data_IF_192633381253
#
_entry.id   IF_192633381253
#
_cell.length_a   1.000
_cell.length_b   1.000
_cell.length_c   1.000
_cell.angle_alpha   90.00
_cell.angle_beta   90.00
_cell.angle_gamma   90.00
#
_symmetry.space_group_name_H-M   'P 1'
#
loop_
_entity.id
_entity.type
_entity.pdbx_description
1 polymer ?
#
# COMPACT_ATOMS: atom_id res chain seq x y z
N UNK A 1 -33.85 20.33 3.39
CA UNK A 1 -33.28 19.09 3.86
C UNK A 1 -32.87 18.06 2.99
N UNK A 2 -32.75 18.55 1.72
CA UNK A 2 -32.20 17.75 0.10
C UNK A 2 -30.95 17.59 0.06
N UNK A 3 -30.35 18.74 0.03
CA UNK A 3 -28.82 19.06 -0.17
C UNK A 3 -28.24 18.02 0.03
N UNK A 4 -28.66 17.59 1.26
CA UNK A 4 -27.24 16.55 2.30
C UNK A 4 -26.98 15.11 2.04
N UNK A 5 -28.00 14.42 1.28
CA UNK A 5 -28.16 13.21 1.22
C UNK A 5 -27.23 12.58 -0.45
N UNK A 6 -27.73 13.72 -1.17
CA UNK A 6 -26.63 13.73 -2.77
C UNK A 6 -25.23 13.67 -2.45
N UNK A 7 -24.40 14.25 -1.40
CA UNK A 7 -22.92 14.68 -1.72
C UNK A 7 -22.02 13.80 -1.26
N UNK A 8 -22.82 12.50 -0.33
CA UNK A 8 -22.34 10.89 0.05
C UNK A 8 -22.46 9.54 -0.84
N UNK A 9 -23.46 9.92 -1.76
CA UNK A 9 -23.84 9.06 -2.73
C UNK A 9 -22.69 9.24 -3.78
N UNK A 10 -22.71 10.98 -4.09
CA UNK A 10 -21.37 10.95 -4.79
C UNK A 10 -20.41 10.66 -4.45
N UNK A 11 -19.92 10.83 -3.31
CA UNK A 11 -18.70 9.83 -2.97
C UNK A 11 -18.45 8.36 -3.10
N UNK A 12 -19.76 7.75 -2.66
CA UNK A 12 -20.08 6.62 -2.62
C UNK A 12 -20.00 5.74 -4.37
N UNK A 13 -20.37 6.58 -4.91
CA UNK A 13 -19.90 6.25 -6.61
C UNK A 13 -18.69 6.66 -7.22
N UNK A 14 -17.91 7.04 -6.59
CA UNK A 14 -16.65 7.60 -7.43
C UNK A 14 -14.81 6.78 -5.71
N UNK A 15 -15.92 5.82 -5.49
CA UNK A 15 -15.57 4.88 -4.67
C UNK A 15 -14.95 3.39 -4.67
N UNK A 16 -15.37 2.97 -6.18
CA UNK A 16 -15.65 1.88 -6.69
C UNK A 16 -14.31 1.15 -6.98
N UNK A 17 -13.43 2.55 -7.39
CA UNK A 17 -11.75 1.70 -7.98
C UNK A 17 -10.77 2.45 -7.17
N UNK A 18 -10.26 1.51 -6.14
CA UNK A 18 -9.28 2.42 -5.20
C UNK A 18 -7.85 2.98 -6.33
N UNK A 19 -8.06 4.20 -5.92
CA UNK A 19 -7.07 4.94 -6.66
C UNK A 19 -6.23 4.58 -5.47
N UNK A 20 -5.02 4.40 -6.49
CA UNK A 20 -3.57 3.85 -5.31
C UNK A 20 -2.96 5.09 -4.50
N UNK A 21 -3.19 6.36 -5.12
CA UNK A 21 -2.80 7.35 -4.31
C UNK A 21 -3.65 7.70 -3.11
N UNK A 22 -5.12 7.87 -3.25
CA UNK A 22 -5.73 7.86 -1.94
C UNK A 22 -5.53 6.65 -0.46
N UNK A 23 -5.10 5.49 -1.25
CA UNK A 23 -5.11 3.69 -0.33
C UNK A 23 -3.47 4.27 0.22
N UNK A 24 -2.45 4.20 -0.64
CA UNK A 24 -1.26 4.77 -0.01
C UNK A 24 -1.20 5.99 1.25
N UNK A 25 -1.72 6.97 0.86
CA UNK A 25 -2.10 8.13 1.74
C UNK A 25 -2.41 7.02 3.34
N UNK A 26 -3.70 7.28 3.16
CA UNK A 26 -4.33 6.07 4.41
C UNK A 26 -3.09 5.61 5.27
N UNK A 27 -2.61 4.30 4.22
CA UNK A 27 -1.16 3.57 4.88
C UNK A 27 -0.37 4.40 5.33
N UNK A 28 0.55 5.42 4.43
CA UNK A 28 1.35 6.57 4.92
C UNK A 28 1.39 6.97 6.56
N UNK A 29 0.11 7.66 6.31
CA UNK A 29 -0.18 8.39 7.80
C UNK A 29 -0.21 7.24 8.86
N UNK A 30 -1.35 5.85 8.76
CA UNK A 30 -1.23 4.65 9.65
C UNK A 30 0.77 4.49 10.57
N UNK A 31 1.07 4.44 9.41
CA UNK A 31 2.78 4.29 9.70
C UNK A 31 3.17 5.17 10.37
N UNK A 32 3.19 6.18 10.10
CA UNK A 32 3.31 7.51 10.98
C UNK A 32 2.91 7.58 12.33
N UNK A 33 1.15 7.22 12.32
CA UNK A 33 0.63 7.30 13.64
C UNK A 33 1.06 6.32 14.68
N UNK A 34 1.90 5.06 14.29
CA UNK A 34 2.40 3.85 14.71
C UNK A 34 3.96 4.33 14.54
N UNK A 35 4.93 5.00 14.38
CA UNK A 35 6.21 4.79 14.17
C UNK A 35 7.10 4.00 15.41
N UNK A 36 7.07 4.35 16.12
CA UNK A 36 7.37 3.72 16.87
C UNK A 36 7.25 1.63 16.93
N UNK A 37 6.53 1.83 17.05
CA UNK A 37 5.95 0.03 17.07
C UNK A 37 6.24 -0.59 15.58
N UNK A 38 6.05 0.07 14.57
CA UNK A 38 6.70 -0.24 13.52
C UNK A 38 8.47 -0.24 13.31
N UNK A 39 8.83 1.26 13.13
CA UNK A 39 10.08 0.72 12.88
C UNK A 39 10.97 0.31 14.08
N UNK A 40 10.68 -0.21 15.79
CA UNK A 40 11.22 -0.85 16.69
C UNK A 40 11.24 -2.52 15.52
N UNK A 41 10.13 -2.95 15.71
CA UNK A 41 9.44 -4.58 15.24
C UNK A 41 10.08 -4.72 13.68
N UNK A 42 10.21 -3.57 12.86
CA UNK A 42 11.53 -3.72 11.47
C UNK A 42 12.84 -3.64 11.71
N UNK A 43 13.67 -2.99 12.20
CA UNK A 43 14.48 -2.77 12.52
C UNK A 43 15.27 -3.92 13.37
N UNK A 44 14.27 -4.21 14.61
CA UNK A 44 15.00 -5.75 14.89
C UNK A 44 15.32 -6.85 14.32
N UNK A 45 16.60 -7.30 13.57
CA UNK A 45 16.80 -8.74 13.22
C UNK A 45 16.49 -9.88 14.07
N UNK A 46 16.34 -9.29 14.72
CA UNK A 46 15.21 -10.66 15.91
C UNK A 46 14.08 -10.42 15.52
N UNK A 47 13.26 -9.85 15.05
CA UNK A 47 12.08 -10.14 14.53
C UNK A 47 11.22 -10.42 12.72
N UNK A 48 12.41 -11.26 12.47
CA UNK A 48 11.90 -11.52 11.29
C UNK A 48 10.62 -12.29 10.80
N UNK A 49 10.07 -12.82 12.13
CA UNK A 49 8.60 -13.41 11.89
C UNK A 49 7.54 -12.18 11.79
N UNK A 50 7.69 -10.77 12.52
CA UNK A 50 7.40 -10.05 11.78
C UNK A 50 6.81 -9.35 10.19
N UNK A 51 8.44 -9.38 10.24
CA UNK A 51 8.58 -8.90 8.64
C UNK A 51 7.79 -9.91 7.95
N UNK A 52 7.99 -10.64 8.25
CA UNK A 52 7.50 -12.18 7.36
C UNK A 52 6.08 -12.30 7.15
N UNK A 53 5.20 -11.98 8.30
CA UNK A 53 3.76 -11.84 8.58
C UNK A 53 3.20 -10.76 7.84
N UNK A 54 4.10 -9.52 7.81
CA UNK A 54 3.89 -8.31 7.12
C UNK A 54 3.89 -8.20 5.62
N UNK A 55 4.90 -8.92 5.30
CA UNK A 55 5.07 -9.39 3.76
C UNK A 55 3.89 -10.26 3.58
N UNK A 56 3.42 -11.17 4.18
CA UNK A 56 2.69 -12.13 3.65
C UNK A 56 1.04 -11.40 3.55
N UNK A 57 0.64 -10.18 4.85
CA UNK A 57 -0.21 -9.57 4.60
C UNK A 57 -0.19 -8.78 3.33
N UNK A 58 0.85 -8.06 3.11
CA UNK A 58 0.86 -7.27 1.83
C UNK A 58 0.98 -8.06 1.02
N UNK A 59 1.29 -9.38 0.46
CA UNK A 59 0.91 -9.91 -0.81
C UNK A 59 -0.82 -10.59 -0.99
N UNK A 60 -1.42 -10.78 0.63
CA UNK A 60 -2.70 -10.78 0.13
C UNK A 60 -3.66 -9.91 -0.46
N UNK A 61 -3.16 -8.96 -0.22
CA UNK A 61 -3.92 -7.72 -0.27
C UNK A 61 -3.52 -6.91 -1.86
N UNK A 62 -2.14 -7.56 -2.25
CA UNK A 62 -1.63 -6.79 -3.40
C UNK A 62 -2.50 -8.28 -4.26
N UNK A 63 -2.52 -9.34 -4.30
CA UNK A 63 -3.12 -10.45 -5.18
C UNK A 63 -4.54 -10.20 -5.41
N UNK A 64 -5.65 -9.54 -4.16
CA UNK A 64 -6.89 -9.59 -4.37
C UNK A 64 -6.71 -8.00 -5.50
N UNK A 65 -6.03 -7.48 -5.15
CA UNK A 65 -5.98 -5.89 -6.14
C UNK A 65 -5.71 -6.31 -8.03
N UNK A 66 -4.83 -7.06 -8.28
CA UNK A 66 -4.08 -7.60 -9.32
C UNK A 66 -5.18 -8.36 -10.06
N UNK A 67 -6.16 -8.71 -9.47
CA UNK A 67 -7.39 -9.61 -9.44
C UNK A 67 -8.60 -8.76 -10.32
N UNK A 68 -8.76 -7.83 -9.57
CA UNK A 68 -9.68 -6.50 -9.99
C UNK A 68 -8.94 -5.67 -11.31
N UNK A 69 -7.91 -5.97 -11.82
CA UNK A 69 -7.17 -5.84 -13.11
C UNK A 69 -7.69 -6.57 -14.06
N UNK A 70 -8.18 -5.87 -15.60
CA UNK A 70 -8.39 -6.41 -16.52
C UNK A 70 -7.16 -7.12 -17.92
N UNK A 71 -6.10 -6.70 -17.38
CA UNK A 71 -4.94 -7.11 -17.39
C UNK A 71 -4.04 -8.91 -17.22
N UNK A 72 -4.52 -9.08 -18.75
CA UNK A 72 -3.45 -10.58 -18.64
C UNK A 72 -1.89 -10.20 -18.75
N UNK A 73 -1.88 -10.99 -17.14
CA UNK A 73 0.09 -10.44 -17.04
C UNK A 73 0.27 -12.03 -18.28
N UNK A 74 0.52 -11.89 -19.26
CA UNK A 74 0.33 -13.18 -19.56
C UNK A 74 1.88 -13.91 -19.78
N UNK A 75 2.75 -13.44 -19.58
CA UNK A 75 4.09 -13.46 -19.45
C UNK A 75 4.48 -13.76 -18.18
N UNK A 76 4.01 -13.39 -16.97
CA UNK A 76 4.78 -13.52 -15.61
C UNK A 76 3.76 -13.83 -14.78
N UNK A 77 4.02 -14.57 -14.61
CA UNK A 77 2.78 -15.46 -13.09
C UNK A 77 2.27 -14.29 -12.02
N UNK A 78 0.76 -14.21 -11.72
CA UNK A 78 0.70 -13.83 -10.84
C UNK A 78 1.24 -13.47 -9.41
N UNK A 79 1.48 -15.10 -9.16
CA UNK A 79 2.51 -15.03 -7.89
C UNK A 79 3.83 -14.57 -8.17
N UNK A 80 4.64 -14.26 -9.48
CA UNK A 80 6.16 -13.76 -8.98
C UNK A 80 5.84 -11.91 -9.08
N UNK A 81 4.78 -11.99 -9.73
CA UNK A 81 4.34 -10.07 -9.66
C UNK A 81 3.97 -9.54 -7.93
N UNK A 82 3.10 -10.59 -7.21
CA UNK A 82 2.69 -10.18 -6.20
C UNK A 82 3.84 -9.89 -5.26
N UNK A 83 4.30 -10.95 -5.43
CA UNK A 83 6.14 -11.26 -4.58
C UNK A 83 6.82 -10.12 -4.83
N UNK A 84 6.77 -9.38 -6.15
CA UNK A 84 7.67 -8.52 -6.80
C UNK A 84 7.01 -7.13 -5.61
N UNK A 85 5.96 -6.97 -6.19
CA UNK A 85 5.34 -5.48 -5.27
C UNK A 85 5.05 -5.59 -3.74
N UNK A 86 4.81 -7.04 -3.27
CA UNK A 86 4.57 -6.74 -1.45
C UNK A 86 6.38 -6.39 -1.23
N UNK A 87 7.29 -7.26 -1.60
CA UNK A 87 8.75 -6.98 -1.24
C UNK A 87 9.28 -5.91 -1.08
N UNK A 88 9.32 -4.83 -2.53
CA UNK A 88 9.34 -3.58 -2.62
C UNK A 88 8.74 -2.70 -2.16
N UNK A 89 7.06 -2.52 -1.68
CA UNK A 89 6.42 -1.98 -0.93
C UNK A 89 7.29 -2.14 0.80
N UNK A 90 6.92 -3.52 0.89
CA UNK A 90 8.14 -3.99 2.55
C UNK A 90 9.04 -3.14 2.47
N UNK A 91 9.97 -3.08 1.44
CA UNK A 91 11.31 -2.86 1.65
C UNK A 91 11.44 -1.46 1.46
N UNK A 92 10.58 -0.72 1.06
CA UNK A 92 10.54 0.83 1.10
C UNK A 92 9.95 1.79 2.29
N UNK A 93 8.85 0.50 3.06
CA UNK A 93 8.29 0.95 4.18
C UNK A 93 9.40 0.66 5.42
N UNK A 94 9.74 -0.42 5.29
CA UNK A 94 11.21 -0.93 6.11
C UNK A 94 12.54 0.53 6.11
N UNK A 95 12.68 0.90 4.81
CA UNK A 95 13.77 1.89 4.70
C UNK A 95 13.28 3.05 5.25
N UNK A 96 11.84 3.45 4.60
CA UNK A 96 11.47 5.09 5.40
C UNK A 96 11.15 4.80 6.84
N UNK A 97 10.78 3.87 7.79
CA UNK A 97 11.10 3.86 9.39
C UNK A 97 12.14 4.05 9.24
N UNK A 98 13.01 2.86 8.79
CA UNK A 98 14.35 2.31 9.80
C UNK A 98 15.18 3.56 9.86
N UNK A 99 14.98 4.87 8.75
CA UNK A 99 15.66 5.80 8.47
C UNK A 99 15.03 7.28 9.13
N UNK A 100 14.11 7.38 10.07
CA UNK A 100 13.51 8.03 10.99
C UNK A 100 12.47 8.55 10.01
N UNK A 101 11.70 8.31 8.93
CA UNK A 101 10.40 8.73 7.64
C UNK A 101 11.63 10.06 7.33
N UNK A 102 12.21 10.35 6.63
CA UNK A 102 13.04 10.99 5.70
C UNK A 102 12.56 12.18 4.83
N UNK A 103 11.07 11.30 4.03
CA UNK A 103 10.15 12.25 3.58
C UNK A 103 9.06 12.23 4.40
N UNK A 104 8.41 13.10 4.42
CA UNK A 104 6.75 13.33 4.55
C UNK A 104 5.93 12.21 4.35
N UNK A 105 5.01 11.94 4.54
CA UNK A 105 3.83 10.81 4.50
C UNK A 105 3.32 10.78 3.66
N UNK A 106 2.97 12.01 2.96
CA UNK A 106 2.37 12.61 2.17
C UNK A 106 2.78 12.20 0.38
N UNK A 107 4.54 12.70 0.78
CA UNK A 107 5.59 12.33 -0.27
C UNK A 107 5.60 10.92 -0.47
N UNK A 108 5.92 10.26 0.02
CA UNK A 108 5.32 8.91 -0.09
C UNK A 108 4.55 7.79 -0.70
N UNK A 109 3.33 8.83 -0.21
CA UNK A 109 2.30 8.27 -0.36
C UNK A 109 1.71 8.47 -1.76
N UNK A 110 2.39 9.84 -2.62
CA UNK A 110 2.18 10.09 -4.19
C UNK A 110 3.53 9.38 -4.58
N UNK A 111 4.57 8.95 -4.35
CA UNK A 111 5.59 8.32 -4.96
C UNK A 111 5.55 6.94 -5.02
N UNK A 112 4.93 6.30 -3.87
CA UNK A 112 4.29 4.58 -4.13
C UNK A 112 2.97 4.33 -4.94
N UNK A 113 2.21 5.95 -4.67
CA UNK A 113 0.80 5.32 -5.47
C UNK A 113 1.11 5.31 -6.92
N UNK A 114 1.80 5.95 -7.67
CA UNK A 114 2.68 6.44 -8.74
C UNK A 114 3.24 5.22 -9.14
N UNK A 115 3.76 4.45 -8.40
CA UNK A 115 4.43 3.09 -8.61
C UNK A 115 3.80 2.12 -8.70
N UNK A 116 2.18 2.08 -7.78
CA UNK A 116 1.00 0.45 -8.00
C UNK A 116 0.01 1.13 -9.30
N UNK A 117 -0.14 2.68 -9.68
CA UNK A 117 -0.52 2.77 -10.83
C UNK A 117 0.03 2.24 -11.96
N UNK A 118 1.81 2.27 -12.30
CA UNK A 118 2.16 1.86 -13.23
C UNK A 118 2.34 0.50 -13.55
N UNK A 119 2.06 -0.05 -12.60
CA UNK A 119 1.81 -1.51 -12.51
C UNK A 119 0.55 -2.30 -12.69
N UNK A 120 -0.97 -1.31 -11.89
CA UNK A 120 -1.74 -2.06 -11.83
C UNK A 120 -2.90 -1.57 -12.66
N UNK A 121 -2.67 -0.48 -13.66
CA UNK A 121 -3.36 0.43 -14.36
C UNK A 121 -2.40 0.27 -15.92
#
# INVERSE_FOLDING_TARGET
MYYRKNKLRTMNETVCEMEWKPATKICFEYLESHYLFFSTMLANKGAPYFRNRFLEYQMEAFKKELRKTDKKHSEVSEEIIVHFVASAYVGVVEWWLTNGMPYPPSVMAEQVGTLFEAIYN
#
